data_IF_848500912598
#
_entry.id   IF_848500912598
#
_cell.length_a   1.000
_cell.length_b   1.000
_cell.length_c   1.000
_cell.angle_alpha   90.00
_cell.angle_beta   90.00
_cell.angle_gamma   90.00
#
_symmetry.space_group_name_H-M   'P 1'
#
loop_
_entity.id
_entity.type
_entity.pdbx_description
1 polymer ?
#
# COMPACT_ATOMS: atom_id res chain seq x y z
N UNK A 1 0.19 0.27 -7.23
CA UNK A 1 0.91 -0.85 -8.59
C UNK A 1 2.59 0.01 -8.65
N UNK A 2 2.32 1.15 -9.38
CA UNK A 2 3.17 1.51 -10.02
C UNK A 2 4.77 2.41 -9.41
N UNK A 3 4.03 2.45 -8.45
CA UNK A 3 5.24 3.05 -7.29
C UNK A 3 6.42 2.04 -6.37
N UNK A 4 4.80 0.68 -6.02
CA UNK A 4 5.64 -0.45 -5.90
C UNK A 4 6.67 -0.94 -6.55
N UNK A 5 6.33 -1.40 -7.91
CA UNK A 5 6.67 -1.56 -8.51
C UNK A 5 8.14 -1.50 -9.23
N UNK A 6 8.17 0.07 -9.18
CA UNK A 6 9.43 0.88 -9.38
C UNK A 6 10.38 0.35 -7.93
N UNK A 7 9.64 1.24 -6.92
CA UNK A 7 10.46 0.25 -5.25
C UNK A 7 11.46 -1.31 -5.65
N UNK A 8 10.44 -2.31 -5.64
CA UNK A 8 11.35 -3.76 -6.08
C UNK A 8 11.93 -3.49 -7.20
N UNK A 9 11.87 -3.22 -8.63
CA UNK A 9 12.89 -3.33 -9.58
C UNK A 9 14.37 -2.40 -9.51
N UNK A 10 13.88 -1.30 -7.72
CA UNK A 10 15.24 -0.38 -7.60
C UNK A 10 16.06 -1.48 -6.83
N UNK A 11 15.42 -2.68 -6.48
CA UNK A 11 16.10 -3.85 -5.31
C UNK A 11 16.34 -4.85 -5.88
N UNK A 12 16.21 -4.65 -7.65
CA UNK A 12 17.04 -5.87 -8.24
C UNK A 12 15.77 -7.13 -8.05
N UNK A 13 14.77 -6.94 -8.46
CA UNK A 13 13.60 -7.97 -8.16
C UNK A 13 13.05 -7.59 -9.83
N UNK A 14 13.02 -9.13 -10.04
CA UNK A 14 12.63 -9.98 -11.59
C UNK A 14 11.16 -9.21 -11.71
N UNK A 15 10.61 -7.54 -11.91
CA UNK A 15 9.54 -7.37 -12.16
C UNK A 15 9.16 -7.44 -13.38
N UNK A 16 8.05 -8.54 -13.55
CA UNK A 16 7.43 -9.21 -14.89
C UNK A 16 6.58 -7.73 -15.56
N UNK A 17 5.72 -7.20 -15.26
CA UNK A 17 5.28 -6.09 -15.70
C UNK A 17 3.73 -6.17 -15.14
N UNK A 18 2.64 -4.98 -16.07
CA UNK A 18 1.66 -4.41 -15.30
C UNK A 18 0.65 -5.02 -16.47
N UNK A 19 -0.63 -5.32 -15.79
CA UNK A 19 -2.13 -5.08 -16.44
C UNK A 19 -2.63 -4.47 -15.69
N UNK A 20 -3.62 -3.81 -16.20
CA UNK A 20 -4.96 -2.62 -16.21
C UNK A 20 -5.96 -2.80 -16.78
N UNK A 21 -6.94 -2.64 -16.56
CA UNK A 21 -8.28 -2.30 -17.51
C UNK A 21 -8.40 -0.94 -18.39
N UNK A 22 -7.44 -0.67 -18.65
CA UNK A 22 -7.09 0.98 -18.98
C UNK A 22 -5.54 0.63 -18.89
N UNK A 23 -5.38 0.07 -20.67
CA UNK A 23 -3.95 -0.03 -21.32
C UNK A 23 -2.91 0.95 -21.41
N UNK A 24 -3.46 2.32 -21.14
CA UNK A 24 -2.36 3.22 -21.17
C UNK A 24 -1.93 3.27 -19.84
N UNK A 25 -2.73 3.28 -18.81
CA UNK A 25 -2.10 2.80 -17.91
C UNK A 25 -1.04 1.95 -17.65
N UNK A 26 -1.23 0.78 -17.77
CA UNK A 26 -0.41 -0.64 -17.87
C UNK A 26 0.99 0.35 -18.52
N UNK A 27 1.22 0.71 -19.68
CA UNK A 27 1.86 1.07 -20.35
C UNK A 27 2.60 2.47 -20.06
N UNK A 28 2.41 3.15 -18.87
CA UNK A 28 2.49 3.94 -18.78
C UNK A 28 3.57 3.43 -17.11
N UNK A 29 3.15 2.57 -16.13
CA UNK A 29 3.65 2.06 -15.36
C UNK A 29 4.72 1.20 -16.09
N UNK A 30 4.94 0.42 -16.77
CA UNK A 30 5.94 -0.47 -17.98
C UNK A 30 6.60 0.70 -18.13
N UNK A 31 6.75 1.44 -18.93
CA UNK A 31 7.53 2.79 -19.67
C UNK A 31 8.58 2.76 -18.02
N UNK A 32 7.88 3.21 -17.21
CA UNK A 32 8.81 4.34 -15.68
C UNK A 32 9.08 2.90 -15.15
N UNK A 33 9.13 1.38 -14.69
CA UNK A 33 9.74 0.66 -14.10
C UNK A 33 10.85 -0.31 -15.31
N UNK A 34 10.68 0.00 -16.73
CA UNK A 34 11.60 -0.33 -17.76
C UNK A 34 10.63 -2.31 -18.27
N UNK A 35 9.63 -2.51 -17.85
CA UNK A 35 9.27 -3.70 -17.96
C UNK A 35 7.86 -3.85 -18.85
N UNK A 36 7.52 -5.12 -18.90
CA UNK A 36 6.02 -5.26 -19.79
C UNK A 36 4.86 -4.63 -19.47
N UNK A 37 4.01 -4.23 -20.72
CA UNK A 37 2.76 -3.48 -20.07
C UNK A 37 1.99 -4.98 -20.92
N UNK A 38 1.07 -5.45 -20.09
CA UNK A 38 -0.20 -6.91 -20.76
C UNK A 38 -1.32 -6.13 -21.54
N UNK A 39 -1.58 -6.76 -22.50
CA UNK A 39 -3.21 -6.22 -22.82
C UNK A 39 -3.77 -7.90 -22.25
N UNK A 40 -3.64 -8.79 -21.82
CA UNK A 40 -4.08 -9.81 -20.79
C UNK A 40 -3.90 -10.30 -19.96
N UNK A 41 -4.77 -9.86 -18.80
CA UNK A 41 -4.41 -10.47 -17.77
C UNK A 41 -3.76 -12.07 -17.22
N UNK A 42 -4.47 -12.98 -18.24
CA UNK A 42 -3.98 -14.35 -18.38
C UNK A 42 -2.34 -14.50 -18.22
N UNK A 43 -2.11 -13.55 -19.17
CA UNK A 43 -0.70 -13.54 -19.41
C UNK A 43 0.04 -13.41 -18.15
N UNK A 44 -0.16 -12.15 -17.82
CA UNK A 44 0.54 -11.52 -16.51
C UNK A 44 0.63 -12.31 -15.54
N UNK A 45 -0.64 -13.31 -15.35
CA UNK A 45 -0.55 -13.93 -13.89
C UNK A 45 -0.18 -15.39 -14.20
N UNK A 46 -0.13 -15.87 -15.53
CA UNK A 46 1.04 -17.08 -15.75
C UNK A 46 2.62 -17.21 -15.56
N UNK A 47 2.81 -15.85 -16.00
CA UNK A 47 4.19 -15.25 -16.19
C UNK A 47 4.51 -14.57 -14.52
N UNK A 48 4.13 -14.76 -14.08
CA UNK A 48 4.18 -14.10 -12.44
C UNK A 48 4.20 -15.58 -11.08
N UNK A 49 5.60 -15.59 -10.52
CA UNK A 49 5.58 -16.05 -8.70
C UNK A 49 4.65 -15.69 -8.43
N UNK A 50 4.53 -14.32 -7.98
CA UNK A 50 4.55 -13.68 -6.81
C UNK A 50 3.24 -12.51 -7.90
N UNK A 51 1.83 -12.38 -7.51
CA UNK A 51 1.03 -11.21 -8.20
C UNK A 51 0.75 -10.30 -7.25
N UNK A 52 1.03 -9.23 -7.27
CA UNK A 52 0.34 -7.95 -6.19
C UNK A 52 -0.95 -7.36 -7.04
N UNK A 53 -2.34 -7.27 -6.51
CA UNK A 53 -3.54 -6.59 -6.65
C UNK A 53 -3.69 -5.47 -6.22
N UNK A 54 -3.10 -4.22 -7.08
CA UNK A 54 -3.42 -2.95 -6.61
C UNK A 54 -3.75 -2.30 -7.19
N UNK A 55 -5.47 -2.61 -7.35
CA UNK A 55 -6.50 -2.03 -7.90
C UNK A 55 -7.32 -1.33 -6.63
N UNK A 56 -8.52 -0.40 -6.49
CA UNK A 56 -8.99 0.21 -5.31
C UNK A 56 -9.91 -1.08 -4.68
N UNK A 57 -9.79 -0.77 -3.21
CA UNK A 57 -10.46 -1.96 -2.34
C UNK A 57 -11.82 -2.59 -2.78
N UNK A 58 -12.67 -1.67 -3.27
CA UNK A 58 -14.04 -2.14 -4.08
C UNK A 58 -13.67 -3.26 -5.05
N UNK A 59 -12.57 -3.67 -5.73
CA UNK A 59 -12.75 -3.94 -6.78
C UNK A 59 -11.03 -5.10 -6.67
N UNK A 60 -10.87 -5.50 -5.57
CA UNK A 60 -10.15 -6.50 -4.88
C UNK A 60 -10.74 -7.31 -5.04
N UNK A 61 -12.26 -7.84 -4.79
CA UNK A 61 -12.48 -9.29 -4.97
C UNK A 61 -13.19 -9.67 -6.08
N UNK A 62 -13.53 -8.51 -7.39
CA UNK A 62 -13.77 -8.65 -8.07
C UNK A 62 -12.79 -9.05 -8.81
N UNK A 63 -11.43 -8.57 -9.13
CA UNK A 63 -10.60 -9.21 -9.35
C UNK A 63 -9.85 -10.70 -9.36
N UNK A 64 -10.13 -10.75 -7.81
CA UNK A 64 -9.75 -11.80 -7.75
C UNK A 64 -10.51 -13.25 -8.24
N UNK A 65 -11.75 -12.83 -8.32
CA UNK A 65 -13.08 -14.16 -9.18
C UNK A 65 -12.48 -14.07 -10.42
N UNK A 66 -11.89 -13.02 -10.98
CA UNK A 66 -11.72 -13.20 -12.34
C UNK A 66 -10.30 -13.91 -12.88
N UNK A 67 -9.08 -14.13 -11.86
CA UNK A 67 -8.01 -14.16 -12.29
C UNK A 67 -7.76 -15.98 -11.09
N UNK A 68 -8.59 -15.94 -10.07
CA UNK A 68 -8.35 -17.28 -9.31
C UNK A 68 -8.52 -18.68 -10.19
N UNK A 69 -9.49 -18.47 -11.34
CA UNK A 69 -9.25 -19.59 -12.11
C UNK A 69 -7.90 -19.83 -13.35
N UNK A 70 -7.42 -18.81 -13.04
CA UNK A 70 -6.24 -18.65 -14.26
C UNK A 70 -4.73 -18.78 -13.08
N UNK A 71 -4.85 -18.82 -11.77
CA UNK A 71 -3.66 -18.90 -11.50
C UNK A 71 -2.80 -20.49 -11.13
N UNK A 72 -1.99 -20.53 -11.23
CA UNK A 72 -1.19 -21.50 -11.10
C UNK A 72 -0.80 -22.20 -9.52
N UNK A 73 -0.25 -23.28 -9.39
CA UNK A 73 0.02 -23.95 -7.85
C UNK A 73 1.41 -23.40 -6.97
N UNK A 74 1.00 -23.16 -6.12
CA UNK A 74 2.18 -22.21 -5.79
C UNK A 74 2.23 -21.07 -5.54
N UNK A 75 1.67 -20.55 -6.23
CA UNK A 75 1.57 -18.54 -6.87
C UNK A 75 1.01 -18.07 -5.44
N UNK A 76 1.88 -17.47 -5.30
CA UNK A 76 1.44 -16.19 -4.15
C UNK A 76 0.52 -14.94 -4.60
N UNK A 77 -0.64 -14.98 -3.81
CA UNK A 77 -1.33 -14.11 -4.40
C UNK A 77 -1.32 -12.39 -3.60
N UNK A 78 -1.04 -11.09 -3.58
CA UNK A 78 -0.97 -10.19 -2.78
C UNK A 78 -1.72 -8.98 -3.16
N UNK A 79 -2.43 -8.59 -1.69
CA UNK A 79 -3.41 -7.33 -2.40
C UNK A 79 -2.58 -5.75 -1.04
N UNK A 80 -2.56 -4.83 -1.37
CA UNK A 80 -2.00 -3.79 -0.72
C UNK A 80 -3.11 -3.02 0.21
N UNK A 81 -4.08 -3.49 0.50
CA UNK A 81 -5.40 -2.76 1.50
C UNK A 81 -4.66 -2.58 2.92
N UNK A 82 -5.29 -1.51 3.25
CA UNK A 82 -4.85 -1.55 4.67
C UNK A 82 -5.90 -1.67 5.76
N UNK A 83 -7.20 -1.74 4.56
CA UNK A 83 -8.49 -2.26 5.08
C UNK A 83 -8.95 -3.90 5.24
N UNK A 84 -8.55 -4.15 4.02
CA UNK A 84 -9.44 -5.51 3.71
C UNK A 84 -8.43 -6.43 4.47
N UNK A 85 -8.51 -7.83 4.80
CA UNK A 85 -8.34 -8.70 5.03
C UNK A 85 -7.73 -10.05 4.03
N UNK A 86 -6.79 -10.84 4.22
CA UNK A 86 -6.41 -11.86 3.14
C UNK A 86 -7.81 -12.51 2.79
N UNK A 87 -8.79 -12.74 3.90
CA UNK A 87 -9.50 -13.48 3.69
C UNK A 87 -11.01 -13.20 3.11
N UNK A 88 -10.18 -11.84 1.94
CA UNK A 88 -11.13 -11.78 0.76
C UNK A 88 -10.62 -12.31 -0.59
N UNK A 89 -9.61 -13.33 0.03
CA UNK A 89 -8.80 -14.61 -0.98
C UNK A 89 -10.00 -15.58 -1.06
N UNK A 90 -11.78 -15.56 -1.20
CA UNK A 90 -12.23 -16.76 -0.94
C UNK A 90 -11.97 -17.73 -2.32
N UNK A 91 -11.64 -19.37 -1.81
CA UNK A 91 -11.19 -20.28 -2.35
C UNK A 91 -9.89 -20.61 -2.72
N UNK A 92 -9.10 -19.45 -2.34
CA UNK A 92 -6.98 -19.43 -2.06
C UNK A 92 -6.73 -20.78 -2.03
N UNK A 93 -7.37 -21.51 -1.23
CA UNK A 93 -6.53 -23.08 -0.74
C UNK A 93 -6.87 -24.29 -1.93
N UNK A 94 -8.21 -24.03 -2.45
CA UNK A 94 -8.96 -24.61 -3.18
C UNK A 94 -8.34 -24.44 -5.05
N UNK A 95 -8.16 -23.26 -5.16
CA UNK A 95 -7.06 -22.71 -6.39
C UNK A 95 -5.79 -23.38 -5.91
N UNK A 96 -5.07 -23.68 -4.98
CA UNK A 96 -3.93 -24.28 -4.70
C UNK A 96 -2.69 -22.79 -4.86
N UNK A 97 -3.45 -21.79 -4.24
CA UNK A 97 -2.83 -20.50 -3.94
C UNK A 97 -2.23 -20.43 -2.60
N UNK A 98 -1.36 -19.20 -2.34
CA UNK A 98 -0.74 -18.78 -0.92
C UNK A 98 -1.31 -17.12 -1.48
N UNK A 99 -2.46 -16.92 -0.09
CA UNK A 99 -2.56 -15.59 -0.13
C UNK A 99 -2.47 -14.76 1.07
N UNK A 100 -1.51 -13.24 0.93
CA UNK A 100 -1.44 -12.48 2.02
C UNK A 100 -1.68 -11.23 1.56
N UNK A 101 -2.33 -10.37 2.50
CA UNK A 101 -2.27 -8.66 2.70
C UNK A 101 -0.88 -8.03 3.03
N UNK A 102 -0.64 -6.87 2.13
CA UNK A 102 0.68 -6.58 2.13
C UNK A 102 0.67 -5.28 1.99
N UNK A 103 0.36 -4.48 3.54
CA UNK A 103 -0.11 -3.14 3.42
C UNK A 103 1.68 -2.25 3.70
N UNK A 104 2.16 -1.64 2.75
CA UNK A 104 2.83 -0.17 3.29
C UNK A 104 2.28 0.63 4.25
N UNK A 105 3.23 1.28 5.46
CA UNK A 105 2.50 2.16 5.96
C UNK A 105 2.68 3.82 5.77
N UNK A 106 2.18 3.85 4.15
CA UNK A 106 3.06 4.96 3.63
C UNK A 106 1.61 6.01 2.91
N UNK A 107 1.85 6.92 3.21
CA UNK A 107 0.81 7.99 2.37
C UNK A 107 0.99 7.76 0.76
N UNK A 108 0.52 7.58 -0.43
CA UNK A 108 0.77 7.53 -1.80
C UNK A 108 0.33 8.91 -2.91
N UNK A 109 0.64 9.82 -2.14
CA UNK A 109 0.64 11.41 -2.90
C UNK A 109 0.78 11.25 -4.19
N UNK A 110 2.04 10.88 -4.87
CA UNK A 110 2.25 10.29 -6.18
C UNK A 110 2.86 9.19 -6.98
N UNK A 111 2.32 9.00 -7.87
CA UNK A 111 2.79 7.13 -8.28
C UNK A 111 4.10 7.55 -8.84
N UNK A 112 4.31 8.23 -9.34
CA UNK A 112 5.97 8.28 -9.61
C UNK A 112 7.30 8.67 -8.73
N UNK A 113 6.96 8.96 -8.05
CA UNK A 113 7.82 9.71 -6.77
C UNK A 113 7.51 9.20 -5.51
N UNK A 114 6.33 8.44 -4.97
CA UNK A 114 6.59 7.64 -3.73
C UNK A 114 7.23 6.32 -3.48
N UNK A 115 7.13 5.76 -4.79
CA UNK A 115 8.42 4.98 -4.56
C UNK A 115 9.48 5.25 -3.59
N UNK A 116 10.07 6.47 -3.46
CA UNK A 116 10.94 6.77 -2.62
C UNK A 116 11.04 6.96 -1.36
N UNK A 117 9.74 6.88 -1.10
CA UNK A 117 9.57 6.97 0.53
C UNK A 117 9.39 5.44 1.09
N UNK A 118 9.46 4.31 0.74
CA UNK A 118 8.98 2.72 0.52
C UNK A 118 10.53 2.46 1.02
N UNK A 119 11.79 3.06 0.82
CA UNK A 119 13.19 2.29 1.59
C UNK A 119 12.79 2.32 3.27
N UNK A 120 11.91 3.35 3.37
CA UNK A 120 11.71 3.82 4.94
C UNK A 120 10.52 3.22 5.65
N UNK A 121 9.82 2.67 4.72
CA UNK A 121 8.38 2.27 4.92
C UNK A 121 8.34 0.83 5.77
N UNK A 122 7.64 0.98 7.03
CA UNK A 122 6.99 -0.04 7.08
C UNK A 122 6.04 -0.96 6.63
N UNK A 123 6.02 -2.29 6.58
CA UNK A 123 5.10 -3.16 5.69
C UNK A 123 4.30 -4.14 7.01
N UNK A 124 2.85 -3.86 7.19
CA UNK A 124 1.92 -4.78 7.21
C UNK A 124 1.71 -6.02 6.96
N UNK A 125 1.73 -7.19 7.56
CA UNK A 125 2.24 -8.10 6.38
C UNK A 125 0.67 -9.44 7.28
N UNK A 126 -0.40 -9.94 6.65
CA UNK A 126 -1.05 -11.30 7.22
C UNK A 126 -1.25 -11.85 6.36
N UNK A 127 -2.30 -13.39 6.58
CA UNK A 127 -2.21 -14.24 5.93
C UNK A 127 -2.30 -15.67 5.37
N UNK A 128 -2.35 -16.22 4.73
CA UNK A 128 -1.39 -17.72 4.44
C UNK A 128 -0.02 -17.83 5.10
N UNK A 129 0.48 -18.67 5.77
CA UNK A 129 1.84 -18.72 6.75
C UNK A 129 3.06 -18.96 5.27
N UNK A 130 2.78 -19.49 4.64
CA UNK A 130 4.03 -19.75 3.39
C UNK A 130 3.70 -18.31 2.52
N UNK A 131 2.95 -17.65 2.45
CA UNK A 131 2.80 -16.15 1.92
C UNK A 131 3.21 -14.82 2.52
N UNK A 132 3.19 -15.03 3.59
CA UNK A 132 4.03 -13.84 4.57
C UNK A 132 5.03 -14.15 4.79
N UNK A 133 5.61 -15.74 5.31
CA UNK A 133 7.02 -16.10 5.22
C UNK A 133 7.75 -15.31 4.11
N UNK A 134 7.56 -15.63 2.38
CA UNK A 134 8.31 -15.09 1.54
C UNK A 134 8.32 -14.28 1.43
N UNK A 135 7.16 -13.54 1.63
CA UNK A 135 6.80 -11.99 1.31
C UNK A 135 7.92 -11.36 2.89
N UNK A 136 7.89 -11.44 3.88
CA UNK A 136 8.12 -11.03 4.87
C UNK A 136 9.75 -10.97 4.64
N UNK A 137 10.68 -12.38 4.07
CA UNK A 137 12.31 -12.48 3.76
C UNK A 137 12.16 -11.60 2.85
N UNK A 138 11.44 -11.12 1.63
CA UNK A 138 11.74 -10.31 0.42
C UNK A 138 11.99 -8.98 1.23
N UNK A 139 10.91 -8.58 1.72
CA UNK A 139 11.01 -7.13 2.30
C UNK A 139 11.98 -6.36 3.01
N UNK A 140 12.16 -7.60 4.47
CA UNK A 140 13.27 -7.35 4.90
C UNK A 140 14.46 -7.66 4.43
N UNK A 141 14.88 -8.15 3.43
CA UNK A 141 16.16 -8.29 1.89
C UNK A 141 16.52 -7.20 1.58
N UNK A 142 15.41 -6.45 1.71
CA UNK A 142 15.31 -4.79 0.61
C UNK A 142 15.59 -3.76 2.15
N UNK A 143 15.75 -3.97 3.22
CA UNK A 143 15.73 -3.06 4.37
C UNK A 143 14.52 -2.36 5.07
N UNK A 144 13.58 -3.38 4.35
CA UNK A 144 12.42 -3.17 5.29
C UNK A 144 11.97 -3.66 6.41
N UNK A 145 11.36 -2.87 7.55
CA UNK A 145 10.55 -3.16 8.71
C UNK A 145 9.11 -4.17 8.12
N UNK A 146 9.44 -5.45 8.68
CA UNK A 146 7.56 -5.62 8.51
C UNK A 146 7.31 -6.39 9.84
N UNK A 147 5.54 -5.82 10.06
CA UNK A 147 5.27 -6.31 11.23
C UNK A 147 3.77 -7.66 10.88
N UNK A 148 3.97 -8.43 11.61
CA UNK A 148 3.18 -9.76 11.32
C UNK A 148 1.97 -9.06 12.04
N UNK A 149 0.40 -9.21 11.60
CA UNK A 149 -0.86 -9.12 12.46
C UNK A 149 -1.72 -10.01 12.38
N UNK A 150 -2.12 -10.53 13.36
CA UNK A 150 -3.63 -11.53 12.32
C UNK A 150 -4.61 -10.60 11.25
N UNK A 151 -5.10 -11.61 10.48
CA UNK A 151 -6.23 -10.91 9.44
C UNK A 151 -7.57 -10.79 10.46
N UNK A 152 -7.84 -10.83 11.85
CA UNK A 152 -8.86 -10.72 12.73
C UNK A 152 -8.52 -8.97 13.11
N UNK A 153 -7.20 -8.71 12.98
CA UNK A 153 -6.71 -7.63 13.37
C UNK A 153 -6.89 -6.23 12.41
N UNK A 154 -7.19 -6.58 11.33
CA UNK A 154 -7.35 -5.43 10.26
C UNK A 154 -8.30 -4.42 10.53
N UNK A 155 -9.03 -4.57 10.91
CA UNK A 155 -10.16 -3.45 11.67
C UNK A 155 -10.10 -2.52 12.06
N UNK A 156 -9.16 -2.82 13.22
CA UNK A 156 -8.28 -1.84 14.80
C UNK A 156 -6.93 -1.37 13.53
N UNK A 157 -6.42 -2.38 13.36
CA UNK A 157 -5.31 -1.49 12.34
C UNK A 157 -5.38 -0.26 11.43
N UNK A 158 -6.62 -0.46 10.50
CA UNK A 158 -6.76 0.32 9.43
C UNK A 158 -7.30 1.64 10.12
N UNK A 159 -8.45 1.62 11.34
CA UNK A 159 -8.58 2.50 12.29
C UNK A 159 -7.37 3.16 12.83
N UNK A 160 -6.61 2.72 13.57
CA UNK A 160 -5.36 3.42 13.91
C UNK A 160 -4.75 3.93 12.77
N UNK A 161 -4.63 3.29 11.86
CA UNK A 161 -3.68 4.32 10.52
C UNK A 161 -4.29 5.28 10.03
N UNK A 162 -5.84 5.11 10.12
CA UNK A 162 -6.72 6.26 9.18
C UNK A 162 -6.68 7.28 10.42
N UNK A 163 -6.82 6.99 11.56
CA UNK A 163 -6.92 8.01 12.90
C UNK A 163 -5.55 8.95 12.77
N UNK A 164 -4.09 8.03 12.61
CA UNK A 164 -2.74 8.82 12.54
C UNK A 164 -2.30 9.63 11.61
N UNK A 165 -3.04 9.54 10.15
CA UNK A 165 -3.16 9.81 8.92
C UNK A 165 -4.29 11.04 8.23
N UNK A 166 -5.39 10.22 8.28
CA UNK A 166 -6.54 11.28 7.84
C UNK A 166 -6.91 12.45 8.86
N UNK A 167 -7.41 11.62 9.94
CA UNK A 167 -8.04 12.47 10.97
C UNK A 167 -6.57 13.81 11.60
N UNK A 168 -5.77 13.32 11.46
CA UNK A 168 -4.79 14.34 11.68
C UNK A 168 -5.09 15.92 11.12
N UNK A 169 -5.32 15.28 9.82
CA UNK A 169 -5.09 16.45 8.49
C UNK A 169 -6.58 17.09 8.53
N UNK A 170 -7.60 16.17 9.12
CA UNK A 170 -9.13 16.38 9.32
C UNK A 170 -9.23 17.70 10.58
N UNK A 171 -8.51 16.85 11.86
CA UNK A 171 -8.24 18.59 12.73
C UNK A 171 -7.42 19.34 12.41
N UNK A 172 -6.08 19.29 11.23
CA UNK A 172 -5.68 20.86 11.33
C UNK A 172 -6.22 21.84 10.30
N UNK A 173 -7.45 20.67 9.51
CA UNK A 173 -7.74 21.84 8.63
C UNK A 173 -9.50 22.63 9.45
N UNK A 174 -9.58 22.05 10.46
CA UNK A 174 -10.76 22.60 11.45
C UNK A 174 -9.56 23.82 12.27
N UNK A 175 -8.66 23.69 12.51
CA UNK A 175 -8.07 24.57 13.42
C UNK A 175 -7.83 26.21 12.20
N UNK A 176 -7.13 25.49 10.87
CA UNK A 176 -7.09 26.70 10.17
C UNK A 176 -8.65 27.07 9.57
N UNK A 177 -9.63 26.68 9.70
CA UNK A 177 -11.24 27.26 9.15
C UNK A 177 -10.77 28.34 10.55
N UNK A 178 -10.95 27.65 12.10
CA UNK A 178 -11.22 28.82 12.69
C UNK A 178 -10.26 30.34 12.79
N UNK A 179 -9.20 29.64 12.37
CA UNK A 179 -8.43 31.29 12.60
C UNK A 179 -9.22 31.88 10.75
N UNK A 180 -9.29 31.56 9.93
CA UNK A 180 -10.03 32.14 8.85
C UNK A 180 -11.24 33.09 9.49
N UNK A 181 -11.82 32.11 10.10
CA UNK A 181 -12.90 32.42 11.30
C UNK A 181 -12.51 34.37 12.09
N UNK A 182 -11.16 34.44 12.52
CA UNK A 182 -10.60 35.00 13.18
C UNK A 182 -10.06 36.24 11.75
N UNK A 183 -10.21 36.45 11.43
CA UNK A 183 -9.56 37.19 9.72
C UNK A 183 -8.27 36.91 9.35
N UNK A 184 -7.97 35.52 9.26
CA UNK A 184 -6.19 35.55 8.64
C UNK A 184 -6.84 34.75 7.34
N UNK A 185 -6.63 34.76 6.21
CA UNK A 185 -6.15 34.20 5.36
C UNK A 185 -5.79 32.65 5.09
N UNK A 186 -6.21 31.52 4.68
CA UNK A 186 -5.50 30.21 4.74
C UNK A 186 -4.24 30.00 5.10
N UNK A 187 -3.46 31.03 3.58
CA UNK A 187 -1.98 30.87 3.80
C UNK A 187 -1.14 31.68 5.02
N UNK A 188 -1.67 32.41 5.74
CA UNK A 188 -1.39 33.02 6.95
C UNK A 188 -1.57 32.26 7.65
N UNK A 189 -2.63 31.65 7.76
CA UNK A 189 -3.26 30.65 9.21
C UNK A 189 -2.12 29.41 8.77
N UNK A 190 -2.02 28.83 7.93
CA UNK A 190 -0.99 27.55 7.69
C UNK A 190 0.79 28.32 8.08
N UNK A 191 0.78 29.47 7.72
CA UNK A 191 2.26 29.95 8.16
C UNK A 191 2.71 30.28 9.07
N UNK A 192 1.27 31.07 10.24
CA UNK A 192 1.42 31.24 11.11
C UNK A 192 1.52 30.37 12.37
N UNK A 193 1.23 29.16 11.87
CA UNK A 193 0.90 27.73 12.97
C UNK A 193 2.42 26.85 12.31
N UNK A 194 3.23 26.42 11.58
CA UNK A 194 3.51 25.81 10.82
C UNK A 194 4.46 25.20 11.89
N UNK A 195 5.36 26.31 12.23
CA UNK A 195 6.30 25.95 13.61
C UNK A 195 6.00 25.04 14.51
N UNK A 196 4.49 25.66 15.55
CA UNK A 196 3.40 25.12 16.72
C UNK A 196 2.86 23.66 16.06
N UNK A 197 2.75 23.31 14.82
CA UNK A 197 2.12 21.90 14.33
C UNK A 197 3.38 21.03 14.21
N UNK A 198 4.28 21.54 13.87
CA UNK A 198 5.81 20.62 13.38
C UNK A 198 6.32 20.55 14.39
N UNK A 199 6.39 20.90 15.68
CA UNK A 199 7.00 20.92 16.98
C UNK A 199 6.07 20.03 18.26
N UNK A 200 4.87 20.21 18.06
CA UNK A 200 3.92 18.86 18.05
C UNK A 200 4.48 18.20 18.37
N UNK A 201 4.26 17.47 16.73
CA UNK A 201 4.24 16.51 15.87
C UNK A 201 5.59 15.94 15.98
N UNK A 202 6.95 17.04 16.69
CA UNK A 202 7.74 16.14 16.33
C UNK A 202 8.40 15.92 18.13
N UNK A 203 8.07 16.42 18.81
CA UNK A 203 7.66 16.36 20.27
C UNK A 203 7.11 14.87 20.68
N UNK A 204 5.49 14.44 19.92
CA UNK A 204 4.75 13.13 20.27
C UNK A 204 5.53 11.89 19.56
N UNK A 205 6.19 12.44 18.05
CA UNK A 205 7.13 10.97 17.70
C UNK A 205 8.59 10.72 18.81
N UNK A 206 9.18 11.69 19.20
CA UNK A 206 10.31 11.70 20.46
C UNK A 206 10.07 11.44 21.55
N UNK A 207 8.65 11.82 22.42
CA UNK A 207 8.33 11.94 23.74
C UNK A 207 6.82 10.96 24.03
N UNK A 208 6.50 10.86 22.95
CA UNK A 208 5.11 10.02 23.23
C UNK A 208 4.04 11.21 23.23
N UNK A 209 3.11 10.65 23.38
CA UNK A 209 1.72 11.24 23.64
C UNK A 209 1.88 11.82 24.99
N UNK A 210 2.59 12.42 25.83
CA UNK A 210 2.75 13.16 27.11
C UNK A 210 1.71 14.20 27.49
N UNK A 211 0.92 14.35 28.66
CA UNK A 211 0.16 15.13 28.82
C UNK A 211 1.13 16.01 30.34
#
# INVERSE_FOLDING_TARGET
>A
GCSLGKYFRSKNADLVGYYDTNAAAAEEAAAFTQTAGFNQVQQLVRESDILFITTPDSLLVPVWEEIKGMSHRNQIICHCSGALSSDSFSGAKEAGVSCCSVHPMLPFSNKFSSYQQLEHAFFTVEGHPHAVQVITDLLTSYGNEVCRIDAAAKPEYHAAASILSNQVIAVLDTGYRLLEDCGFSREKAVAATAALVRQNIENVLSQGCVH
#
